data_IF_395197892504
#
_entry.id   IF_395197892504
#
_cell.length_a   1.000
_cell.length_b   1.000
_cell.length_c   1.000
_cell.angle_alpha   90.00
_cell.angle_beta   90.00
_cell.angle_gamma   90.00
#
_symmetry.space_group_name_H-M   'P 1'
#
loop_
_entity.id
_entity.type
_entity.pdbx_description
1 polymer ?
#
# COMPACT_ATOMS: atom_id res chain seq x y z
N UNK A 1 -7.52 3.52 -10.28
CA UNK A 1 -7.42 3.69 -9.10
C UNK A 1 -9.01 4.07 -9.14
N UNK A 2 -10.12 3.97 -8.59
CA UNK A 2 -11.44 4.97 -8.34
C UNK A 2 -11.41 6.14 -9.14
N UNK A 3 -11.99 7.11 -9.53
CA UNK A 3 -11.86 8.37 -9.95
C UNK A 3 -11.42 9.13 -8.90
N UNK A 4 -10.83 10.27 -8.98
CA UNK A 4 -10.74 11.31 -7.24
C UNK A 4 -11.88 12.20 -7.43
N UNK A 5 -12.88 11.97 -8.17
CA UNK A 5 -14.00 13.22 -7.72
C UNK A 5 -14.84 12.27 -7.48
N UNK A 6 -15.19 10.81 -7.19
CA UNK A 6 -15.74 9.79 -6.89
C UNK A 6 -15.63 9.29 -5.40
N UNK A 7 -14.52 9.92 -4.82
CA UNK A 7 -14.31 10.04 -3.62
C UNK A 7 -15.13 10.76 -2.50
N UNK A 8 -15.84 12.00 -3.63
CA UNK A 8 -16.53 13.33 -2.94
C UNK A 8 -17.61 13.29 -3.12
N UNK A 9 -17.84 12.44 -3.80
CA UNK A 9 -20.03 12.02 -4.15
C UNK A 9 -20.33 11.42 -3.27
N UNK A 10 -22.12 11.25 -3.48
CA UNK A 10 -22.60 10.43 -2.65
C UNK A 10 -22.99 9.36 -3.36
N UNK A 11 -22.62 8.30 -3.44
CA UNK A 11 -22.67 6.80 -3.66
C UNK A 11 -21.22 6.99 -5.50
N UNK A 12 -20.44 7.93 -4.99
CA UNK A 12 -19.48 7.37 -6.31
C UNK A 12 -18.72 6.51 -6.12
N UNK A 13 -18.50 5.68 -4.88
CA UNK A 13 -17.88 4.87 -5.18
C UNK A 13 -18.63 3.14 -5.46
N UNK A 14 -19.69 3.42 -5.43
CA UNK A 14 -20.44 2.56 -5.90
C UNK A 14 -20.71 1.98 -7.72
N UNK A 15 -20.82 3.25 -7.34
CA UNK A 15 -20.48 3.67 -9.01
C UNK A 15 -19.41 3.30 -10.21
N UNK A 16 -18.34 3.33 -9.35
CA UNK A 16 -17.26 3.15 -9.99
C UNK A 16 -17.14 1.79 -9.76
N UNK A 17 -17.56 0.96 -8.73
CA UNK A 17 -17.58 -0.60 -8.58
C UNK A 17 -18.05 -1.20 -9.73
N UNK A 18 -19.86 -0.59 -9.73
CA UNK A 18 -20.61 -1.36 -11.34
C UNK A 18 -19.59 -1.16 -12.30
N UNK A 19 -18.27 0.22 -12.41
CA UNK A 19 -17.90 0.39 -13.47
C UNK A 19 -16.85 -0.70 -13.55
N UNK A 20 -16.20 -0.89 -12.63
CA UNK A 20 -15.26 -2.29 -12.26
C UNK A 20 -15.97 -3.56 -12.64
N UNK A 21 -17.37 -3.93 -12.42
CA UNK A 21 -17.60 -5.29 -12.50
C UNK A 21 -18.07 -5.52 -14.33
N UNK A 22 -18.76 -4.39 -14.42
CA UNK A 22 -18.71 -4.42 -16.72
C UNK A 22 -17.67 -4.89 -16.69
N UNK A 23 -16.47 -3.72 -16.45
CA UNK A 23 -15.31 -3.75 -16.99
C UNK A 23 -14.49 -5.82 -16.93
N UNK A 24 -14.66 -6.09 -16.32
CA UNK A 24 -14.49 -7.23 -15.33
C UNK A 24 -15.63 -8.61 -16.22
N UNK A 25 -16.24 -8.16 -16.25
CA UNK A 25 -17.69 -9.24 -17.22
C UNK A 25 -17.74 -8.95 -18.22
N UNK A 26 -16.97 -7.85 -19.05
CA UNK A 26 -16.57 -8.22 -20.87
C UNK A 26 -15.47 -9.17 -20.99
N UNK A 27 -14.44 -9.71 -20.13
CA UNK A 27 -13.63 -10.36 -20.54
C UNK A 27 -14.19 -11.66 -20.55
N UNK A 28 -14.06 -12.41 -22.21
CA UNK A 28 -14.38 -13.75 -21.98
C UNK A 28 -13.72 -15.06 -21.57
N UNK A 29 -12.39 -15.03 -21.71
CA UNK A 29 -11.16 -15.58 -22.05
C UNK A 29 -10.38 -15.58 -20.94
N UNK A 30 -9.58 -14.21 -21.23
CA UNK A 30 -8.71 -13.55 -20.02
C UNK A 30 -8.44 -12.79 -19.49
N UNK A 31 -8.53 -12.24 -18.56
CA UNK A 31 -8.71 -10.79 -17.94
C UNK A 31 -7.20 -10.54 -17.32
N UNK A 32 -6.55 -9.25 -17.88
CA UNK A 32 -5.32 -8.91 -17.60
C UNK A 32 -5.49 -7.20 -16.16
N UNK A 33 -5.35 -7.83 -14.85
CA UNK A 33 -5.18 -6.49 -14.22
C UNK A 33 -4.11 -6.23 -13.96
N UNK A 34 -3.52 -4.80 -13.96
CA UNK A 34 -2.55 -3.72 -14.08
C UNK A 34 -2.68 -2.17 -13.38
N UNK A 35 -1.84 -1.83 -12.62
CA UNK A 35 -1.75 -1.03 -11.92
C UNK A 35 -0.25 -0.45 -11.82
N UNK A 36 0.36 0.91 -12.10
CA UNK A 36 1.08 1.36 -12.12
C UNK A 36 1.21 2.25 -10.72
N UNK A 37 2.36 2.08 -10.11
CA UNK A 37 3.18 2.72 -9.17
C UNK A 37 3.59 4.19 -9.01
N UNK A 38 3.89 4.71 -10.46
CA UNK A 38 3.69 6.50 -10.50
C UNK A 38 3.23 6.35 -12.09
N UNK A 39 2.52 7.64 -12.27
CA UNK A 39 1.97 8.05 -13.75
C UNK A 39 2.26 9.69 -13.67
N UNK A 40 2.87 10.01 -14.75
CA UNK A 40 2.94 11.56 -15.31
C UNK A 40 1.74 11.82 -15.97
N UNK A 41 0.91 12.82 -14.95
CA UNK A 41 -0.66 13.22 -15.86
C UNK A 41 -0.37 14.61 -15.44
N UNK A 42 -0.31 15.45 -16.84
CA UNK A 42 -0.77 16.94 -16.62
C UNK A 42 0.85 17.73 -15.88
N UNK A 43 2.22 17.02 -16.55
CA UNK A 43 3.32 17.39 -16.32
C UNK A 43 3.91 17.02 -14.31
N UNK A 44 2.60 16.62 -13.84
CA UNK A 44 3.25 16.16 -12.83
C UNK A 44 3.13 14.82 -12.34
N UNK A 45 4.28 14.00 -11.70
CA UNK A 45 4.45 12.90 -11.40
C UNK A 45 3.30 12.55 -10.50
N UNK A 46 2.16 11.54 -10.47
CA UNK A 46 1.39 11.22 -9.67
C UNK A 46 1.96 9.88 -9.13
N UNK A 47 1.43 9.36 -7.68
CA UNK A 47 1.90 8.23 -7.21
C UNK A 47 0.63 7.42 -6.65
N UNK A 48 0.24 6.79 -7.50
CA UNK A 48 -0.62 5.62 -7.86
C UNK A 48 -0.95 4.41 -6.68
N UNK A 49 -1.93 4.50 -6.14
CA UNK A 49 -2.04 3.38 -4.59
C UNK A 49 -3.11 2.77 -5.34
N UNK A 50 -2.73 0.82 -5.39
CA UNK A 50 -3.86 0.51 -6.21
C UNK A 50 -4.94 0.47 -5.84
N UNK A 51 -6.38 0.21 -7.09
CA UNK A 51 -7.57 0.02 -6.66
C UNK A 51 -7.77 -0.76 -5.97
N UNK A 52 -8.31 0.17 -4.59
CA UNK A 52 -8.98 -1.09 -3.28
C UNK A 52 -10.02 -2.16 -3.77
N UNK A 53 -10.68 -2.46 -5.20
CA UNK A 53 -11.32 -3.23 -5.89
C UNK A 53 -10.58 -4.36 -6.30
N UNK A 54 -9.24 -4.28 -6.44
CA UNK A 54 -7.98 -5.35 -6.85
C UNK A 54 -8.06 -6.06 -5.34
N UNK A 55 -8.25 -5.49 -4.06
CA UNK A 55 -7.81 -6.57 -2.79
C UNK A 55 -9.49 -7.05 -2.38
N UNK A 56 -10.16 -6.69 -3.07
CA UNK A 56 -11.86 -7.31 -3.04
C UNK A 56 -11.46 -8.43 -4.33
N UNK A 57 -11.20 -8.72 -4.63
CA UNK A 57 -11.23 -9.87 -5.88
C UNK A 57 -10.35 -11.20 -4.80
N UNK A 58 -11.02 -12.80 -4.28
CA UNK A 58 -10.86 -13.55 -3.84
C UNK A 58 -9.48 -13.76 -4.38
N UNK A 59 -7.92 -14.31 -3.18
CA UNK A 59 -6.61 -13.88 -3.72
C UNK A 59 -6.48 -15.73 -4.63
N UNK A 60 -7.43 -16.17 -4.11
CA UNK A 60 -7.66 -17.86 -5.01
C UNK A 60 -7.50 -17.64 -6.32
N UNK A 61 -8.57 -16.72 -7.20
CA UNK A 61 -8.72 -16.22 -8.25
C UNK A 61 -7.59 -15.58 -9.19
N UNK A 62 -6.67 -15.22 -8.49
CA UNK A 62 -5.68 -14.00 -9.04
C UNK A 62 -4.28 -15.03 -9.41
N UNK A 63 -3.83 -15.00 -10.11
CA UNK A 63 -2.55 -15.42 -10.60
C UNK A 63 -1.56 -13.96 -10.68
N UNK A 64 -0.76 -13.96 -9.65
CA UNK A 64 0.43 -12.63 -9.44
C UNK A 64 1.42 -12.60 -10.82
N UNK A 65 1.63 -12.02 -11.47
CA UNK A 65 2.50 -12.57 -12.67
C UNK A 65 3.89 -11.53 -12.49
N UNK A 66 3.61 -10.61 -11.69
CA UNK A 66 5.30 -9.59 -11.26
C UNK A 66 5.70 -9.48 -10.11
N UNK A 67 4.66 -10.75 -9.28
CA UNK A 67 5.41 -11.15 -7.64
C UNK A 67 7.11 -11.77 -8.25
N UNK A 68 8.03 -10.74 -7.57
CA UNK A 68 8.86 -11.19 -7.43
C UNK A 68 8.74 -12.15 -6.10
N UNK A 69 9.22 -13.50 -5.67
CA UNK A 69 8.27 -14.48 -4.96
C UNK A 69 9.04 -13.91 -3.14
N UNK A 70 8.06 -13.05 -2.84
CA UNK A 70 8.41 -12.70 -1.15
C UNK A 70 7.59 -13.89 -0.89
N UNK A 71 8.28 -14.92 -0.05
CA UNK A 71 8.13 -16.43 0.67
C UNK A 71 7.34 -15.75 1.43
N UNK A 72 5.57 -15.91 1.60
CA UNK A 72 4.82 -15.46 2.36
C UNK A 72 4.69 -17.01 3.23
N UNK A 73 6.15 -16.81 4.33
CA UNK A 73 6.00 -17.45 5.89
C UNK A 73 4.73 -17.62 6.21
N UNK A 74 3.88 -18.71 6.43
CA UNK A 74 2.82 -18.96 7.11
C UNK A 74 2.47 -18.29 8.19
N UNK A 75 0.88 -18.02 8.13
CA UNK A 75 0.45 -17.31 9.25
C UNK A 75 1.28 -18.02 10.53
N UNK A 76 1.53 -16.99 11.72
CA UNK A 76 1.71 -17.41 13.04
C UNK A 76 0.47 -17.55 13.84
N UNK A 77 0.18 -19.54 14.15
CA UNK A 77 -0.54 -19.49 15.33
C UNK A 77 -0.50 -19.25 16.42
N UNK A 78 -1.36 -18.27 17.45
CA UNK A 78 -0.87 -17.83 18.38
C UNK A 78 -0.91 -18.47 19.55
N UNK A 79 -0.29 -19.48 19.49
CA UNK A 79 -0.48 -20.51 20.84
C UNK A 79 0.96 -21.28 20.62
N UNK A 80 1.64 -21.28 21.56
CA UNK A 80 3.30 -22.70 21.39
C UNK A 80 4.48 -21.76 21.87
N UNK A 81 4.48 -21.18 23.27
CA UNK A 81 6.37 -20.59 23.23
C UNK A 81 6.61 -21.99 23.82
N UNK A 82 7.55 -22.70 24.39
CA UNK A 82 9.40 -21.74 24.26
C UNK A 82 10.22 -22.77 23.57
N UNK A 83 11.52 -22.51 22.64
CA UNK A 83 12.81 -22.30 22.61
C UNK A 83 13.51 -22.16 21.30
N UNK A 84 14.45 -21.70 21.46
CA UNK A 84 15.89 -21.80 20.74
C UNK A 84 16.04 -22.44 19.24
N UNK A 85 16.56 -21.47 18.25
CA UNK A 85 17.94 -20.78 18.60
C UNK A 85 18.25 -20.20 17.03
N UNK A 86 18.76 -18.85 17.20
CA UNK A 86 20.24 -18.07 16.52
C UNK A 86 19.46 -18.15 14.90
N UNK A 87 19.11 -17.13 14.69
CA UNK A 87 19.69 -16.21 13.26
C UNK A 87 19.79 -14.38 13.45
N UNK A 88 21.00 -14.30 14.36
CA UNK A 88 21.53 -12.74 14.17
C UNK A 88 21.78 -12.73 12.97
N UNK A 89 21.85 -11.56 11.84
CA UNK A 89 22.01 -10.58 10.65
C UNK A 89 20.83 -10.78 9.72
N UNK A 90 19.74 -10.23 10.27
CA UNK A 90 18.64 -10.05 9.71
C UNK A 90 17.76 -8.67 10.25
N UNK A 91 18.06 -8.09 11.32
CA UNK A 91 17.31 -7.06 12.13
C UNK A 91 17.72 -5.37 12.02
N UNK A 92 19.11 -5.16 11.60
CA UNK A 92 19.06 -3.97 11.24
C UNK A 92 18.55 -3.09 9.90
N UNK A 93 17.91 -3.64 8.96
CA UNK A 93 17.24 -3.34 8.17
C UNK A 93 16.08 -2.98 8.74
N UNK A 94 15.17 -4.25 9.32
CA UNK A 94 13.99 -4.10 9.77
C UNK A 94 13.31 -3.29 10.28
N UNK A 95 14.36 -2.77 11.29
CA UNK A 95 13.89 -1.63 12.14
C UNK A 95 14.08 -0.17 11.59
N UNK A 96 14.88 -0.37 10.35
CA UNK A 96 15.14 1.14 10.03
C UNK A 96 13.90 1.65 9.24
N UNK A 97 12.67 1.11 8.25
CA UNK A 97 11.60 1.37 7.64
C UNK A 97 10.23 0.20 8.06
N UNK A 98 9.97 1.04 9.38
CA UNK A 98 8.79 0.42 10.38
C UNK A 98 7.53 0.29 9.81
N UNK A 99 7.18 0.83 8.60
CA UNK A 99 6.00 0.78 7.87
C UNK A 99 6.33 0.53 6.47
N UNK A 100 5.55 -0.38 5.61
CA UNK A 100 5.86 -0.46 4.37
C UNK A 100 5.27 -0.04 3.64
N UNK A 101 5.82 0.64 2.60
CA UNK A 101 5.09 1.20 1.23
C UNK A 101 4.04 0.35 0.67
N UNK A 102 2.81 1.57 0.77
CA UNK A 102 0.95 1.03 0.69
C UNK A 102 0.86 1.28 2.00
N UNK A 103 1.53 0.97 3.01
CA UNK A 103 0.57 0.66 4.20
C UNK A 103 0.17 2.20 4.39
N UNK A 104 -1.14 1.92 4.90
CA UNK A 104 -2.14 2.98 5.99
C UNK A 104 -1.83 3.55 7.17
N UNK A 105 -1.41 4.93 7.69
CA UNK A 105 -0.62 4.60 8.59
C UNK A 105 -1.93 6.45 9.47
N UNK A 106 -1.33 6.93 10.40
CA UNK A 106 -2.22 8.05 11.21
C UNK A 106 -1.17 9.15 11.60
N UNK A 107 -1.16 10.38 11.21
CA UNK A 107 -0.36 11.12 12.12
C UNK A 107 -1.16 11.68 12.95
N UNK A 108 -0.83 12.21 14.02
CA UNK A 108 -1.96 13.16 14.50
C UNK A 108 -2.23 14.67 13.88
N UNK A 109 -1.09 15.28 13.04
CA UNK A 109 -1.38 16.36 12.47
C UNK A 109 -1.94 16.17 11.23
N UNK A 110 -1.95 15.09 10.51
CA UNK A 110 -2.20 15.03 9.06
C UNK A 110 -3.37 13.98 8.68
N UNK A 111 -4.14 13.65 9.74
CA UNK A 111 -4.62 12.49 9.99
C UNK A 111 -3.92 10.94 9.58
N UNK A 112 -4.91 10.38 8.50
CA UNK A 112 -4.98 8.75 7.42
C UNK A 112 -3.98 9.24 6.47
N UNK A 113 -2.97 8.52 6.64
CA UNK A 113 -2.09 8.17 5.01
C UNK A 113 -1.82 7.35 4.86
N UNK A 114 -1.39 7.13 3.52
CA UNK A 114 -0.27 6.31 3.17
C UNK A 114 0.77 6.18 2.62
N UNK A 115 2.05 5.31 2.99
CA UNK A 115 3.58 5.42 2.75
C UNK A 115 3.98 5.10 1.90
N UNK A 116 4.47 5.98 1.11
CA UNK A 116 4.67 6.03 -0.75
C UNK A 116 6.41 5.79 -0.53
N UNK A 117 7.33 6.05 0.19
CA UNK A 117 8.68 5.96 0.02
C UNK A 117 9.44 6.51 1.23
N UNK A 118 10.42 5.66 1.34
CA UNK A 118 11.61 6.02 2.00
C UNK A 118 13.04 6.84 1.34
N UNK A 119 13.56 7.61 2.23
CA UNK A 119 14.83 8.85 1.68
C UNK A 119 15.74 8.66 2.70
N UNK A 120 17.22 8.45 2.18
CA UNK A 120 18.12 8.90 3.47
C UNK A 120 18.61 7.47 3.46
N UNK A 121 19.84 8.06 4.38
CA UNK A 121 20.25 6.79 5.10
C UNK A 121 20.19 6.88 6.83
N UNK A 122 20.69 6.23 7.37
CA UNK A 122 20.41 5.29 9.17
C UNK A 122 19.77 6.40 9.89
N UNK A 123 20.82 7.60 9.50
CA UNK A 123 20.72 8.41 10.66
C UNK A 123 19.47 9.97 9.99
N UNK A 124 19.44 10.03 8.99
CA UNK A 124 18.34 11.04 8.50
C UNK A 124 17.63 10.57 8.08
N UNK A 125 16.50 9.28 8.12
CA UNK A 125 15.88 8.59 6.87
C UNK A 125 14.22 9.02 7.38
N UNK A 126 13.95 9.71 5.99
CA UNK A 126 12.49 10.43 5.93
C UNK A 126 12.04 9.45 5.06
N UNK A 127 10.25 9.44 5.46
CA UNK A 127 9.08 8.17 4.79
C UNK A 127 8.73 9.63 4.36
N UNK A 128 8.08 9.35 3.00
CA UNK A 128 7.26 10.05 2.35
C UNK A 128 5.49 9.52 2.61
N UNK A 129 4.75 10.26 3.14
CA UNK A 129 3.59 9.41 3.27
C UNK A 129 2.45 10.65 2.68
N UNK A 130 1.41 9.77 1.84
CA UNK A 130 0.67 10.48 1.32
C UNK A 130 -0.88 10.64 2.26
N UNK A 131 -1.38 11.50 2.51
CA UNK A 131 -2.48 12.36 4.04
C UNK A 131 -3.71 12.54 3.20
N UNK A 132 -3.77 12.72 1.28
CA UNK A 132 -5.71 12.47 1.16
C UNK A 132 -5.36 14.02 1.62
N UNK A 133 -5.72 14.07 1.95
CA UNK A 133 -6.55 16.12 2.24
C UNK A 133 -5.13 16.86 2.54
N UNK A 134 -4.06 16.22 2.98
CA UNK A 134 -2.79 17.46 3.44
C UNK A 134 -2.16 17.23 2.25
N UNK A 135 -2.04 16.05 1.20
CA UNK A 135 -1.16 15.85 0.46
C UNK A 135 0.16 15.36 0.67
N UNK A 136 1.16 15.39 -0.04
CA UNK A 136 2.60 14.34 -0.07
C UNK A 136 3.12 15.27 1.14
N UNK A 137 3.52 14.41 2.01
CA UNK A 137 4.85 14.98 3.18
C UNK A 137 5.76 14.26 3.38
N UNK A 138 6.93 14.95 3.39
CA UNK A 138 8.33 14.11 3.92
C UNK A 138 8.50 14.34 5.55
N UNK A 139 8.07 13.06 6.06
CA UNK A 139 8.37 13.17 7.45
C UNK A 139 9.67 12.64 7.83
N UNK A 140 10.89 12.80 8.75
CA UNK A 140 12.01 12.74 9.01
C UNK A 140 11.39 11.43 10.01
N UNK A 141 11.98 10.06 9.99
CA UNK A 141 11.34 8.93 10.44
C UNK A 141 11.06 8.82 12.02
N UNK A 142 12.34 9.58 12.95
CA UNK A 142 12.49 10.19 14.40
C UNK A 142 11.28 11.27 14.74
N UNK A 143 10.69 11.94 13.97
CA UNK A 143 9.53 12.58 14.94
C UNK A 143 8.26 12.12 13.82
N UNK A 144 8.14 11.51 13.11
CA UNK A 144 7.09 10.84 12.13
C UNK A 144 5.83 10.51 12.97
N UNK A 145 6.24 9.71 13.92
CA UNK A 145 5.21 9.63 15.03
C UNK A 145 3.66 8.85 14.57
N UNK A 146 4.21 8.30 13.37
CA UNK A 146 2.82 7.57 12.68
C UNK A 146 2.52 5.77 13.22
N UNK A 147 1.34 6.32 13.57
CA UNK A 147 0.56 4.66 13.97
C UNK A 147 0.27 3.91 12.73
N UNK A 148 0.60 2.21 12.67
CA UNK A 148 -0.37 1.85 11.63
C UNK A 148 -2.01 2.09 11.90
N UNK A 149 -2.87 1.43 10.77
CA UNK A 149 -4.04 1.75 11.07
C UNK A 149 -4.48 -0.10 10.40
#
# INVERSE_FOLDING_TARGET
CPHEQSMYESNGLEEERRLMYVAVTRARQRLYLSHAQSRMLHGKVRYGIPSRFLNEIPEELLKRLNSKPVKRSGSPNYNELPHRMNNAKSSEQKNAMPWRIGQSVDHKKFGNGVVVSYEGSADDMRVQVNFGNAGLKWLALEFAKLTPI
#
